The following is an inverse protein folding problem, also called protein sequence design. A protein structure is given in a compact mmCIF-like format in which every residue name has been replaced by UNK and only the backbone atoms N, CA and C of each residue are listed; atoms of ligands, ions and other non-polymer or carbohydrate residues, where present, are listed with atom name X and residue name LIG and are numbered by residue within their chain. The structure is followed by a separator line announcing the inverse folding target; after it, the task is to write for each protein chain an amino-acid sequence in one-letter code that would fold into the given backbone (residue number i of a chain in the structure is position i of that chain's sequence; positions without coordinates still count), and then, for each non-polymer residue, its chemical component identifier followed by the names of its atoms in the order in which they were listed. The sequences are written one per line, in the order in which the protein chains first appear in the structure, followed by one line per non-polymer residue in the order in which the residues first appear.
data_IF_977921800731
#
_entry.id   IF_977921800731
#
_cell.length_a   1.000
_cell.length_b   1.000
_cell.length_c   1.000
_cell.angle_alpha   90.00
_cell.angle_beta   90.00
_cell.angle_gamma   90.00
#
_symmetry.space_group_name_H-M   'P 1'
#
loop_
_entity.id
_entity.type
_entity.pdbx_description
1 polymer ?
#
# COMPACT_ATOMS: atom_id res chain seq x y z
N UNK A 1 13.30 -6.22 -26.60
CA UNK A 1 11.89 -5.50 -27.05
C UNK A 1 12.07 -4.05 -27.27
N UNK A 2 11.34 -3.22 -28.67
CA UNK A 2 10.69 -2.16 -28.40
C UNK A 2 9.59 -1.36 -27.52
N UNK A 3 9.84 -0.87 -26.65
CA UNK A 3 8.94 0.18 -25.87
C UNK A 3 7.68 0.54 -27.24
N UNK A 4 6.51 -0.56 -27.45
CA UNK A 4 5.41 0.00 -28.04
C UNK A 4 4.94 1.03 -27.15
N UNK A 5 4.90 2.39 -28.10
CA UNK A 5 3.93 3.68 -27.26
C UNK A 5 2.72 3.00 -26.97
N UNK A 6 2.48 3.81 -25.69
CA UNK A 6 1.33 3.76 -24.87
C UNK A 6 0.25 4.25 -25.92
N UNK A 7 -0.75 3.70 -26.22
CA UNK A 7 -2.50 3.81 -27.33
C UNK A 7 -2.93 4.13 -26.03
N UNK A 8 -3.29 5.76 -26.53
CA UNK A 8 -4.73 6.03 -25.84
C UNK A 8 -6.14 4.97 -25.76
N UNK A 9 -6.52 5.14 -24.67
CA UNK A 9 -7.03 4.25 -24.59
C UNK A 9 -8.46 4.93 -24.23
N UNK A 10 -9.26 3.95 -25.65
CA UNK A 10 -10.37 4.26 -25.42
C UNK A 10 -11.65 3.45 -24.15
N UNK A 11 -12.54 3.90 -23.67
CA UNK A 11 -12.97 3.28 -22.56
C UNK A 11 -13.67 1.82 -23.41
N UNK A 12 -13.87 1.91 -24.27
CA UNK A 12 -13.98 0.55 -24.71
C UNK A 12 -13.30 -0.43 -24.08
N UNK A 13 -12.03 -0.24 -24.21
CA UNK A 13 -11.01 -1.07 -24.14
C UNK A 13 -10.76 -1.70 -22.75
N UNK A 14 -11.06 -0.44 -21.88
CA UNK A 14 -10.99 -0.58 -20.36
C UNK A 14 -12.24 -1.71 -20.06
N UNK A 15 -13.33 -1.36 -20.72
CA UNK A 15 -14.34 -2.19 -20.59
C UNK A 15 -14.74 -3.66 -20.84
N UNK A 16 -13.54 -3.79 -22.32
CA UNK A 16 -13.62 -5.49 -22.53
C UNK A 16 -12.76 -6.39 -21.66
N UNK A 17 -11.70 -5.16 -20.66
CA UNK A 17 -10.43 -5.92 -20.02
C UNK A 17 -10.63 -5.66 -18.28
N UNK A 18 -12.23 -5.41 -18.19
CA UNK A 18 -12.89 -4.88 -16.98
C UNK A 18 -12.57 -6.56 -16.06
N UNK A 19 -12.79 -7.82 -16.52
CA UNK A 19 -12.99 -9.12 -15.78
C UNK A 19 -11.45 -8.87 -15.12
N UNK A 20 -10.25 -8.94 -15.91
CA UNK A 20 -9.11 -9.01 -15.39
C UNK A 20 -8.40 -8.20 -14.08
N UNK A 21 -9.00 -6.71 -14.68
CA UNK A 21 -9.03 -5.85 -13.28
C UNK A 21 -9.53 -6.07 -12.63
N UNK A 22 -10.67 -6.81 -11.94
CA UNK A 22 -11.99 -7.16 -11.14
C UNK A 22 -11.04 -8.14 -10.20
N UNK A 23 -10.62 -9.44 -11.61
CA UNK A 23 -9.83 -10.40 -11.03
C UNK A 23 -8.82 -10.33 -10.45
N UNK A 24 -7.33 -9.14 -10.39
CA UNK A 24 -6.20 -9.17 -10.02
C UNK A 24 -7.36 -8.47 -8.62
N UNK A 25 -7.35 -7.73 -8.72
CA UNK A 25 -8.17 -6.68 -7.58
C UNK A 25 -8.65 -7.86 -6.63
N UNK A 26 -9.52 -8.92 -6.76
CA UNK A 26 -10.12 -9.66 -6.04
C UNK A 26 -8.77 -10.51 -5.53
N UNK A 27 -8.20 -10.97 -6.33
CA UNK A 27 -6.94 -12.02 -6.21
C UNK A 27 -5.94 -11.31 -4.95
N UNK A 28 -5.46 -10.16 -5.01
CA UNK A 28 -4.79 -9.38 -4.75
C UNK A 28 -5.44 -9.15 -3.06
N UNK A 29 -6.93 -8.46 -3.22
CA UNK A 29 -7.44 -8.53 -1.83
C UNK A 29 -7.57 -9.48 -1.14
N UNK A 30 -7.65 -10.99 -1.79
CA UNK A 30 -8.13 -12.28 -0.96
C UNK A 30 -6.61 -12.44 -0.12
N UNK A 31 -5.49 -12.61 -0.81
CA UNK A 31 -4.40 -12.66 -0.61
C UNK A 31 -3.88 -11.79 0.87
N UNK A 32 -4.41 -10.47 0.96
CA UNK A 32 -3.89 -9.27 2.14
C UNK A 32 -4.85 -9.94 2.98
N UNK A 33 -6.13 -9.86 2.76
CA UNK A 33 -6.80 -10.35 3.86
C UNK A 33 -7.16 -11.71 4.19
N UNK A 34 -6.88 -12.54 3.50
CA UNK A 34 -6.75 -14.02 4.34
C UNK A 34 -5.59 -14.50 4.37
N UNK A 35 -4.83 -14.58 3.63
CA UNK A 35 -3.37 -14.55 3.61
C UNK A 35 -2.37 -14.25 5.07
N UNK A 36 -2.33 -12.61 4.35
CA UNK A 36 -0.78 -11.65 4.91
C UNK A 36 -1.36 -11.00 5.91
N UNK A 37 -3.08 -10.49 6.14
CA UNK A 37 -3.19 -10.17 7.69
C UNK A 37 -3.21 -11.13 8.85
N UNK A 38 -3.65 -12.45 8.66
CA UNK A 38 -3.76 -13.28 9.75
C UNK A 38 -2.60 -13.12 9.84
N UNK A 39 -1.61 -13.89 8.92
CA UNK A 39 -0.15 -14.71 8.94
C UNK A 39 0.36 -13.15 10.22
N UNK A 40 0.70 -12.06 9.48
CA UNK A 40 1.18 -10.88 10.43
C UNK A 40 0.83 -10.77 11.68
N UNK A 41 -0.30 -10.47 11.68
CA UNK A 41 -1.08 -10.88 12.96
C UNK A 41 -0.58 -11.86 13.91
N UNK A 42 -0.43 -13.06 13.18
CA UNK A 42 -0.18 -14.36 14.01
C UNK A 42 1.41 -14.03 14.33
N UNK A 43 2.47 -13.69 13.81
CA UNK A 43 3.62 -13.44 13.91
C UNK A 43 3.98 -12.45 14.91
N UNK A 44 3.34 -11.30 14.82
CA UNK A 44 3.32 -10.21 15.74
C UNK A 44 2.76 -10.58 16.90
N UNK A 45 1.76 -10.99 17.13
CA UNK A 45 1.60 -12.19 18.49
C UNK A 45 2.63 -13.06 19.21
N UNK A 46 2.99 -13.80 18.68
CA UNK A 46 4.19 -14.81 18.75
C UNK A 46 5.48 -14.25 18.90
N UNK A 47 5.63 -12.89 18.38
CA UNK A 47 7.23 -12.23 18.73
C UNK A 47 6.54 -11.66 20.10
N UNK A 48 5.59 -11.15 20.65
CA UNK A 48 5.09 -10.29 21.51
C UNK A 48 4.74 -11.08 22.98
N UNK A 49 4.22 -11.96 22.63
CA UNK A 49 4.12 -12.87 23.99
C UNK A 49 5.81 -12.86 24.36
N UNK A 50 6.45 -13.64 23.73
CA UNK A 50 7.83 -13.95 24.63
C UNK A 50 8.39 -12.59 25.63
N UNK A 51 7.71 -11.72 25.29
CA UNK A 51 8.13 -10.31 26.22
C UNK A 51 6.94 -10.02 27.43
N UNK A 52 5.95 -10.99 27.32
CA UNK A 52 4.99 -10.41 28.48
C UNK A 52 3.93 -10.16 27.99
N UNK A 53 4.22 -9.01 27.21
CA UNK A 53 3.35 -7.72 26.23
C UNK A 53 2.07 -8.77 25.13
N UNK A 54 0.76 -8.46 25.24
CA UNK A 54 -0.14 -8.91 24.32
C UNK A 54 -0.39 -8.10 22.87
N UNK A 55 0.08 -6.18 23.12
CA UNK A 55 0.17 -5.73 21.84
C UNK A 55 0.94 -4.56 22.40
N UNK A 56 1.90 -3.96 21.24
CA UNK A 56 2.57 -3.42 21.47
C UNK A 56 2.01 -1.69 21.33
N UNK A 57 2.53 -0.79 22.27
CA UNK A 57 2.36 0.76 22.67
C UNK A 57 3.13 1.37 22.99
N UNK A 58 2.59 2.73 23.27
CA UNK A 58 3.67 3.78 23.39
C UNK A 58 3.87 3.57 24.86
N UNK A 59 3.59 3.02 25.83
CA UNK A 59 3.80 2.99 27.10
C UNK A 59 4.65 1.45 27.44
N UNK A 60 4.34 0.50 26.34
CA UNK A 60 5.64 -0.60 26.69
C UNK A 60 6.77 -0.50 25.60
N UNK A 61 6.82 -0.05 24.61
CA UNK A 61 8.05 0.26 23.21
C UNK A 61 9.13 0.11 23.83
N UNK A 62 9.47 1.53 24.86
CA UNK A 62 10.29 1.28 25.38
C UNK A 62 11.35 0.22 26.34
N UNK A 63 10.50 0.00 26.97
CA UNK A 63 9.97 -1.40 28.00
C UNK A 63 10.80 -2.70 26.88
N UNK A 64 10.15 -3.01 26.30
CA UNK A 64 10.77 -3.95 25.11
C UNK A 64 11.57 -3.55 24.31
N UNK A 65 11.83 -2.78 24.21
CA UNK A 65 13.26 -2.65 23.33
C UNK A 65 14.20 -3.01 23.98
N UNK A 66 14.67 -1.88 25.48
CA UNK A 66 15.28 -2.53 26.46
C UNK A 66 15.33 -4.06 26.89
N UNK A 67 14.19 -4.60 27.05
CA UNK A 67 14.50 -5.64 27.84
C UNK A 67 14.25 -7.21 26.90
N UNK A 68 14.00 -7.32 25.25
CA UNK A 68 14.39 -7.91 24.66
C UNK A 68 14.84 -7.41 23.09
N UNK A 69 15.56 -7.12 23.28
CA UNK A 69 16.69 -6.62 21.57
C UNK A 69 16.39 -7.30 20.47
N UNK A 70 16.23 -8.46 20.57
CA UNK A 70 16.20 -9.54 19.78
C UNK A 70 14.62 -9.59 18.77
N UNK A 71 13.78 -9.43 20.19
CA UNK A 71 12.33 -9.85 19.41
C UNK A 71 12.24 -8.09 18.93
N UNK A 72 12.53 -7.14 19.94
CA UNK A 72 12.77 -5.63 18.92
C UNK A 72 12.87 -5.35 17.28
N UNK A 73 13.86 -5.96 17.68
CA UNK A 73 14.87 -6.43 16.33
C UNK A 73 13.81 -7.07 15.15
N UNK A 74 13.05 -8.10 15.65
CA UNK A 74 12.18 -9.04 14.56
C UNK A 74 10.97 -8.32 14.43
N UNK A 75 10.55 -7.69 15.56
CA UNK A 75 9.20 -6.89 15.27
C UNK A 75 9.51 -5.62 13.71
N UNK A 76 10.84 -4.88 14.32
CA UNK A 76 11.43 -3.87 13.37
C UNK A 76 11.53 -4.21 12.05
N UNK A 77 11.72 -5.96 11.51
CA UNK A 77 11.90 -6.34 10.74
C UNK A 77 10.77 -6.52 9.76
N UNK A 78 9.40 -6.99 10.80
CA UNK A 78 8.13 -7.22 10.78
C UNK A 78 7.60 -6.20 10.22
N UNK A 79 7.93 -4.85 10.45
CA UNK A 79 7.43 -3.64 10.17
C UNK A 79 8.07 -3.67 8.01
N UNK A 80 9.28 -3.15 8.46
CA UNK A 80 9.76 -3.45 6.75
C UNK A 80 9.25 -4.56 5.95
N UNK A 81 8.87 -5.48 6.55
CA UNK A 81 7.88 -6.40 5.20
C UNK A 81 6.91 -5.89 4.86
N UNK A 82 5.80 -5.61 6.23
CA UNK A 82 4.10 -4.86 5.80
C UNK A 82 4.58 -3.94 4.55
N UNK A 83 6.04 -2.87 5.05
CA UNK A 83 6.33 -2.02 3.87
C UNK A 83 6.46 -2.83 2.14
N UNK A 84 7.56 -3.65 2.38
CA UNK A 84 7.47 -4.36 1.31
C UNK A 84 6.56 -4.93 0.68
N UNK A 85 5.15 -5.79 1.45
CA UNK A 85 4.03 -6.61 0.86
C UNK A 85 2.77 -4.82 0.31
N UNK A 86 3.32 -3.68 0.71
CA UNK A 86 2.28 -2.51 0.39
C UNK A 86 2.85 -2.25 -0.88
N UNK A 87 4.31 -2.00 -1.35
CA UNK A 87 5.33 -1.63 -2.39
C UNK A 87 4.75 -2.98 -3.59
N UNK A 88 4.98 -4.45 -3.37
CA UNK A 88 4.05 -5.04 -4.05
C UNK A 88 2.89 -5.33 -4.28
N UNK A 89 2.10 -4.75 -3.75
CA UNK A 89 0.81 -4.68 -4.09
C UNK A 89 0.26 -3.78 -4.80
N UNK A 90 1.12 -2.76 -4.77
CA UNK A 90 0.64 -1.22 -5.62
C UNK A 90 1.77 -1.46 -6.89
N UNK A 91 2.76 -2.26 -6.65
CA UNK A 91 3.86 -2.58 -8.13
C UNK A 91 2.72 -3.12 -8.56
N UNK A 92 2.15 -4.47 -8.27
CA UNK A 92 0.98 -5.37 -8.58
C UNK A 92 -0.02 -4.61 -10.00
N UNK A 93 -0.53 -3.77 -8.93
CA UNK A 93 -1.93 -3.22 -9.52
C UNK A 93 -1.77 -2.22 -10.98
N UNK A 94 -0.07 -1.90 -11.01
CA UNK A 94 0.55 -1.01 -11.75
C UNK A 94 0.77 -2.08 -12.90
N UNK A 95 1.84 -2.73 -12.70
CA UNK A 95 2.11 -3.66 -13.45
C UNK A 95 0.60 -4.13 -14.28
N UNK A 96 0.00 -5.05 -13.79
CA UNK A 96 -1.91 -5.61 -14.41
C UNK A 96 -2.05 -4.77 -15.02
N UNK A 97 -2.40 -3.24 -14.64
CA UNK A 97 -2.93 -2.20 -15.19
C UNK A 97 -1.99 -2.04 -16.29
N UNK A 98 -0.65 -1.78 -16.83
CA UNK A 98 0.60 -1.79 -17.36
C UNK A 98 0.07 -3.11 -19.14
N UNK A 99 -0.32 -4.10 -18.22
CA UNK A 99 -0.59 -5.58 -19.60
C UNK A 99 -1.80 -5.66 -19.86
N UNK A 100 -2.77 -4.93 -19.77
CA UNK A 100 -4.21 -4.79 -19.78
C UNK A 100 -3.91 -3.80 -21.29
N UNK A 101 -2.65 -2.22 -21.05
CA UNK A 101 -2.84 -1.27 -22.06
C UNK A 101 -2.21 -2.11 -23.68
N UNK A 102 -1.56 -3.29 -23.27
CA UNK A 102 -0.38 -3.40 -24.24
C UNK A 102 -0.67 -4.73 -25.30
N UNK A 103 -1.99 -5.51 -25.34
CA UNK A 103 -3.16 -6.53 -25.84
C UNK A 103 -2.67 -7.42 -25.77
N UNK A 104 -2.21 -8.29 -25.11
CA UNK A 104 -1.98 -9.39 -24.67
C UNK A 104 -3.50 -10.31 -24.71
N UNK A 105 -3.95 -10.80 -26.06
CA UNK A 105 -5.02 -12.16 -25.41
C UNK A 105 -5.01 -13.37 -24.99
N UNK A 106 -4.93 -13.08 -23.93
CA UNK A 106 -4.25 -14.08 -22.41
C UNK A 106 -5.65 -14.75 -21.94
N UNK A 107 -5.82 -15.86 -21.21
CA UNK A 107 -6.34 -16.17 -20.26
C UNK A 107 -6.16 -15.89 -18.93
N UNK A 108 -7.19 -15.70 -17.69
CA UNK A 108 -7.24 -15.00 -17.22
C UNK A 108 -5.79 -15.85 -15.78
N UNK A 109 -5.50 -16.80 -15.92
CA UNK A 109 -4.47 -17.50 -14.82
C UNK A 109 -3.18 -17.12 -15.81
N UNK A 110 -2.96 -17.19 -16.62
CA UNK A 110 -1.53 -16.82 -17.47
C UNK A 110 -1.57 -15.16 -17.48
N UNK A 111 -2.13 -14.21 -17.37
CA UNK A 111 -2.22 -12.85 -16.94
C UNK A 111 -1.91 -12.87 -15.82
N UNK A 112 -2.46 -13.51 -14.75
CA UNK A 112 -1.76 -13.11 -13.50
C UNK A 112 -0.64 -13.79 -13.29
N UNK A 113 -0.52 -15.20 -13.74
CA UNK A 113 0.83 -15.56 -13.15
C UNK A 113 2.00 -14.76 -13.59
N UNK A 114 1.71 -13.97 -15.18
CA UNK A 114 3.00 -13.41 -15.56
C UNK A 114 2.63 -11.46 -15.22
N UNK A 115 1.77 -10.94 -15.03
CA UNK A 115 1.85 -10.37 -13.50
C UNK A 115 2.25 -10.24 -12.02
N UNK A 116 1.89 -11.50 -11.76
CA UNK A 116 2.99 -11.71 -10.01
C UNK A 116 4.61 -12.11 -10.63
N UNK A 117 4.82 -12.42 -11.31
CA UNK A 117 5.55 -12.97 -11.57
C UNK A 117 6.90 -11.43 -11.94
N UNK A 118 6.23 -10.44 -12.44
CA UNK A 118 6.81 -9.19 -13.18
C UNK A 118 6.88 -8.06 -12.18
N UNK A 119 5.80 -8.49 -11.24
CA UNK A 119 6.05 -7.73 -9.68
C UNK A 119 7.10 -8.39 -9.26
N UNK A 120 6.94 -9.25 -8.87
CA UNK A 120 8.21 -9.68 -7.83
C UNK A 120 9.76 -9.30 -8.40
N UNK A 121 9.23 -9.57 -9.75
CA UNK A 121 10.54 -8.81 -10.38
C UNK A 121 11.36 -7.48 -10.12
N UNK A 122 10.14 -6.78 -10.17
CA UNK A 122 10.45 -5.54 -10.30
C UNK A 122 10.60 -5.46 -8.56
N UNK A 123 10.21 -5.63 -7.68
CA UNK A 123 10.62 -6.06 -6.34
C UNK A 123 12.12 -5.68 -5.93
N UNK A 124 13.11 -6.11 -6.73
CA UNK A 124 14.47 -6.21 -6.72
C UNK A 124 14.60 -5.09 -7.39
N UNK A 125 13.81 -4.17 -7.83
CA UNK A 125 14.24 -2.88 -8.19
C UNK A 125 13.93 -1.57 -6.95
N UNK A 126 13.46 -2.58 -5.41
CA UNK A 126 12.92 -1.19 -4.44
C UNK A 126 14.00 -0.75 -3.75
N UNK A 127 14.21 0.59 -3.95
CA UNK A 127 15.32 1.38 -3.19
C UNK A 127 14.72 2.04 -2.47
N UNK A 128 15.06 2.62 -1.25
CA UNK A 128 14.70 3.11 -0.16
C UNK A 128 13.45 4.26 -0.05
N UNK A 129 14.15 4.89 -1.13
CA UNK A 129 13.18 6.11 -1.63
C UNK A 129 11.84 5.58 -1.98
N UNK A 130 11.85 4.78 -3.13
CA UNK A 130 10.90 4.09 -3.22
C UNK A 130 9.83 3.95 -2.28
N UNK A 131 10.31 2.98 -1.18
CA UNK A 131 9.30 2.62 -0.11
C UNK A 131 8.86 3.47 0.76
N UNK A 132 10.23 4.15 0.87
CA UNK A 132 9.67 5.73 1.94
C UNK A 132 8.20 6.67 1.22
N UNK A 133 8.47 6.65 -0.10
CA UNK A 133 7.08 7.34 -1.05
C UNK A 133 5.91 6.37 -0.81
N UNK A 134 5.76 5.46 -0.64
CA UNK A 134 4.52 4.49 -0.89
C UNK A 134 4.36 4.26 0.68
N UNK A 135 5.44 4.58 1.95
CA UNK A 135 4.98 4.75 3.09
C UNK A 135 4.17 5.39 3.08
N UNK A 136 4.86 6.69 2.88
CA UNK A 136 3.66 8.00 3.36
C UNK A 136 2.50 8.17 2.33
N UNK A 137 2.71 7.63 1.19
CA UNK A 137 1.46 7.41 0.46
C UNK A 137 0.19 6.84 0.85
N UNK A 138 0.11 5.89 1.77
CA UNK A 138 -0.43 5.16 2.05
C UNK A 138 -0.83 5.46 3.53
N UNK A 139 0.23 6.54 4.66
CA UNK A 139 -0.50 7.04 5.64
C UNK A 139 -1.07 8.45 5.36
N UNK A 140 -0.75 8.53 4.42
CA UNK A 140 -1.65 9.95 4.02
C UNK A 140 -3.24 9.52 3.56
N UNK A 141 -3.08 8.48 2.69
CA UNK A 141 -4.83 8.05 2.21
C UNK A 141 -5.46 7.26 3.68
N UNK A 142 -4.54 6.54 4.64
CA UNK A 142 -5.05 5.81 6.09
C UNK A 142 -6.59 6.73 6.08
N UNK A 143 -6.38 7.83 6.52
CA UNK A 143 -7.43 8.63 7.08
C UNK A 143 -8.19 8.26 6.24
N UNK A 144 -8.45 8.87 4.98
CA UNK A 144 -9.58 8.52 4.25
C UNK A 144 -10.07 6.65 4.26
N UNK A 145 -8.77 6.24 3.75
CA UNK A 145 -9.67 4.49 3.49
C UNK A 145 -10.54 4.01 5.00
N UNK A 146 -9.89 4.77 6.18
CA UNK A 146 -10.54 4.24 7.47
C UNK A 146 -12.02 4.71 7.50
N UNK A 147 -12.49 5.88 6.82
CA UNK A 147 -13.91 6.51 7.12
C UNK A 147 -14.75 6.10 5.79
N UNK A 148 -14.38 5.75 4.80
CA UNK A 148 -15.02 4.71 3.48
C UNK A 148 -14.97 3.43 4.12
N UNK A 149 -14.27 2.40 4.26
CA UNK A 149 -14.32 1.02 4.60
C UNK A 149 -14.86 0.78 5.83
N UNK A 150 -15.25 1.67 6.93
CA UNK A 150 -15.77 1.24 8.20
C UNK A 150 -15.19 -0.10 9.27
N UNK A 151 -14.03 -0.35 8.73
CA UNK A 151 -13.14 -1.56 9.21
C UNK A 151 -13.16 -1.42 10.89
N UNK A 152 -14.16 -2.19 11.11
CA UNK A 152 -14.61 -2.43 12.94
C UNK A 152 -13.02 -2.67 13.51
N UNK A 153 -12.34 -3.64 12.99
CA UNK A 153 -10.97 -3.19 13.56
C UNK A 153 -9.80 -2.09 13.80
N UNK A 154 -10.31 -1.00 12.77
CA UNK A 154 -9.35 0.19 13.48
C UNK A 154 -10.01 0.80 14.09
N UNK A 155 -11.05 0.47 14.93
CA UNK A 155 -11.73 1.53 15.60
C UNK A 155 -11.29 1.33 17.45
N UNK A 156 -10.31 0.40 17.51
CA UNK A 156 -9.38 0.19 18.63
C UNK A 156 -8.38 0.90 18.68
N UNK A 157 -8.11 1.20 17.58
CA UNK A 157 -6.50 2.41 17.91
C UNK A 157 -7.24 3.45 17.75
N UNK A 158 -8.04 4.23 17.50
CA UNK A 158 -8.10 5.65 17.71
C UNK A 158 -9.38 5.55 18.28
N UNK A 159 -8.83 7.43 18.64
CA UNK A 159 -9.83 8.45 19.33
C UNK A 159 -11.14 8.10 19.60
N UNK A 160 -11.56 7.81 20.74
CA UNK A 160 -13.32 7.13 20.77
C UNK A 160 -14.23 8.04 20.59
N UNK A 161 -15.26 8.07 20.30
CA UNK A 161 -16.42 8.77 19.92
C UNK A 161 -16.26 9.94 20.93
N UNK A 162 -16.71 9.56 22.49
CA UNK A 162 -16.70 10.62 23.08
C UNK A 162 -15.72 12.04 23.33
N UNK A 163 -14.17 11.79 22.46
CA UNK A 163 -13.60 12.88 22.42
C UNK A 163 -13.75 13.56 21.26
N UNK A 164 -14.44 12.64 20.42
CA UNK A 164 -15.13 13.85 19.08
C UNK A 164 -16.33 14.30 19.32
N UNK A 165 -16.96 14.01 20.23
CA UNK A 165 -18.11 14.75 20.59
C UNK A 165 -17.89 15.90 21.27
N UNK A 166 -16.77 15.99 22.50
CA UNK A 166 -16.71 16.81 22.74
C UNK A 166 -15.79 17.98 22.26
N UNK A 167 -15.08 17.81 21.38
CA UNK A 167 -14.17 18.71 20.34
C UNK A 167 -15.32 19.41 19.82
N UNK A 168 -16.03 18.16 18.87
CA UNK A 168 -17.28 18.95 18.15
C UNK A 168 -18.60 20.11 18.99
N UNK A 169 -18.55 19.65 20.29
CA UNK A 169 -19.33 20.79 21.04
C UNK A 169 -18.60 22.01 21.51
N UNK A 170 -17.68 21.34 22.16
CA UNK A 170 -16.56 22.83 22.73
C UNK A 170 -15.86 23.05 21.57
N UNK A 171 -15.28 22.84 20.76
CA UNK A 171 -14.15 23.46 19.65
C UNK A 171 -14.49 23.24 18.55
N UNK A 172 -16.21 23.45 17.80
CA UNK A 172 -16.40 23.71 16.57
C UNK A 172 -15.30 24.47 15.39
N UNK A 173 -14.12 24.85 16.01
CA UNK A 173 -13.60 25.18 14.79
C UNK A 173 -11.98 24.23 14.36
N UNK A 174 -12.02 23.71 15.81
CA UNK A 174 -10.76 22.28 15.60
C UNK A 174 -11.53 21.49 14.76
N UNK A 175 -12.63 21.32 14.87
CA UNK A 175 -13.05 20.00 14.00
C UNK A 175 -13.35 20.95 12.13
N UNK A 176 -13.11 22.26 12.04
CA UNK A 176 -13.31 22.83 10.70
C UNK A 176 -11.73 22.49 10.75
N UNK A 177 -11.13 22.83 11.11
CA UNK A 177 -9.34 22.45 10.39
C UNK A 177 -8.60 21.25 10.61
N UNK A 178 -9.35 20.30 11.36
CA UNK A 178 -9.44 18.86 10.86
C UNK A 178 -9.82 18.54 9.59
N UNK A 179 -10.93 19.20 9.62
CA UNK A 179 -11.83 18.51 8.20
C UNK A 179 -10.98 19.68 6.68
N UNK A 180 -10.50 20.48 6.86
CA UNK A 180 -9.68 21.45 6.14
C UNK A 180 -8.45 20.39 5.47
N UNK A 181 -7.58 19.91 6.89
CA UNK A 181 -6.35 19.45 6.66
C UNK A 181 -6.98 18.32 6.01
N UNK A 182 -7.80 17.36 6.04
CA UNK A 182 -8.50 16.38 5.60
C UNK A 182 -8.57 16.65 3.82
N UNK A 183 -9.17 17.53 3.65
CA UNK A 183 -8.99 17.56 2.34
C UNK A 183 -8.20 17.68 1.74
N UNK A 184 -7.27 18.60 2.16
CA UNK A 184 -5.80 19.04 1.58
C UNK A 184 -4.93 17.47 1.61
N UNK A 185 -4.89 16.62 2.54
CA UNK A 185 -4.60 15.24 2.52
C UNK A 185 -4.87 14.53 1.55
N UNK A 186 -6.55 14.60 1.07
CA UNK A 186 -6.84 14.14 -0.13
C UNK A 186 -6.43 14.34 -1.14
N UNK A 187 -6.33 15.77 -1.40
CA UNK A 187 -6.08 16.24 -2.73
C UNK A 187 -4.57 16.35 -2.93
N UNK A 188 -3.93 15.79 -2.14
CA UNK A 188 -2.15 15.85 -2.25
C UNK A 188 -2.39 14.43 -2.51
N UNK A 189 -2.94 13.69 -2.03
CA UNK A 189 -2.92 12.23 -2.29
C UNK A 189 -3.16 11.54 -3.65
N UNK A 190 -4.38 12.02 -4.45
CA UNK A 190 -4.79 11.88 -5.44
C UNK A 190 -3.81 12.61 -6.28
N UNK A 191 -3.26 13.84 -6.11
CA UNK A 191 -2.15 14.13 -7.00
C UNK A 191 -1.08 13.01 -7.19
N UNK A 192 -0.17 12.85 -5.96
CA UNK A 192 0.21 11.72 -5.87
C UNK A 192 0.18 10.51 -6.53
N UNK A 193 -0.97 10.03 -6.54
CA UNK A 193 -1.76 8.75 -7.67
C UNK A 193 -0.95 8.79 -8.97
N UNK A 194 -0.66 10.06 -9.59
CA UNK A 194 -0.14 10.34 -10.64
C UNK A 194 1.58 9.95 -10.76
N UNK A 195 2.30 10.28 -10.03
CA UNK A 195 3.51 10.49 -9.30
C UNK A 195 3.89 8.69 -8.86
N UNK A 196 3.05 7.96 -8.89
CA UNK A 196 3.31 6.47 -8.45
C UNK A 196 3.69 5.56 -9.65
N UNK A 197 2.83 5.90 -11.05
CA UNK A 197 3.93 5.23 -12.17
C UNK A 197 5.18 5.56 -12.61
N UNK A 198 5.30 6.91 -12.85
CA UNK A 198 6.68 7.36 -12.62
C UNK A 198 7.99 6.88 -11.61
N UNK A 199 7.52 7.16 -10.56
CA UNK A 199 8.36 6.53 -9.38
C UNK A 199 8.97 4.79 -9.59
N UNK A 200 7.61 4.03 -10.15
CA UNK A 200 7.91 2.75 -10.19
C UNK A 200 8.67 2.52 -11.62
N UNK A 201 8.68 3.44 -12.44
CA UNK A 201 8.91 2.60 -14.25
C UNK A 201 10.02 3.56 -14.61
N UNK A 202 10.67 4.50 -13.78
CA UNK A 202 11.66 5.43 -14.19
C UNK A 202 12.68 4.60 -14.59
N UNK A 203 13.27 3.71 -14.56
CA UNK A 203 14.60 2.92 -14.65
C UNK A 203 14.90 2.55 -16.00
N UNK A 204 13.90 2.78 -17.05
CA UNK A 204 14.08 2.52 -17.88
C UNK A 204 14.26 2.82 -19.46
N UNK A 205 14.06 4.26 -19.41
CA UNK A 205 14.53 5.31 -20.86
C UNK A 205 16.15 5.40 -20.71
N UNK A 206 17.04 5.57 -19.43
CA UNK A 206 17.96 6.33 -19.03
C UNK A 206 19.13 5.44 -19.56
N UNK A 207 18.74 3.72 -19.57
CA UNK A 207 19.48 3.45 -19.85
C UNK A 207 19.89 2.63 -21.25
N UNK A 208 18.78 3.32 -22.29
CA UNK A 208 18.77 3.24 -23.52
C UNK A 208 19.08 4.20 -24.31
N UNK A 209 19.37 5.27 -23.92
CA UNK A 209 20.29 6.57 -24.73
C UNK A 209 21.59 6.51 -24.80
N UNK A 210 22.24 5.84 -23.73
CA UNK A 210 23.36 5.81 -23.59
C UNK A 210 24.63 4.39 -23.99
N UNK A 211 23.65 3.90 -25.22
CA UNK A 211 24.07 2.32 -25.92
C UNK A 211 24.22 2.97 -27.17
N UNK A 212 23.62 4.39 -27.26
CA UNK A 212 23.37 4.77 -28.77
C UNK A 212 23.87 6.17 -29.03
N UNK A 213 25.49 6.34 -28.62
CA UNK A 213 26.79 7.04 -28.98
C UNK A 213 27.45 6.45 -28.90
#
# INVERSE_FOLDING_TARGET
MKPEKPKNLGFKQIYFNLDKILFLFFLTFMMIEFVWLPSNSWIAGLLLRQTGYLFLSYNNIFAIIKGSPFISLALFILVIVNLLIAYYQIGLLFIGARHLLYHEKRTLLEYSRKVFRQSFLFMKQATLSKIAFIFFYVMMLFPLIRKILKIYYLNKIVIPDFIVDYVEDKYWLVGIVVTILALLLFYISVRFMFALPQLLFEKKQSKKQSDTV
#
